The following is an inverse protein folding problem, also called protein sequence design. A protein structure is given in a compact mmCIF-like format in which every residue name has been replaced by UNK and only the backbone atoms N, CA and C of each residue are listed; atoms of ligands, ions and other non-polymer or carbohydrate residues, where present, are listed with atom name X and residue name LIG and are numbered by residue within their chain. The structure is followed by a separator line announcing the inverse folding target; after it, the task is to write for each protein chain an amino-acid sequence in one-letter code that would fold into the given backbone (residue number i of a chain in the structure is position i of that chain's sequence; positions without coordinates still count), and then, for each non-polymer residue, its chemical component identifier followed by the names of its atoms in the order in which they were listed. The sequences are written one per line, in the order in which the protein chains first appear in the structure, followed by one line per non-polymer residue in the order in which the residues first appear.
data_IF_027257671388
#
_entry.id   IF_027257671388
#
_cell.length_a   1.000
_cell.length_b   1.000
_cell.length_c   1.000
_cell.angle_alpha   90.00
_cell.angle_beta   90.00
_cell.angle_gamma   90.00
#
_symmetry.space_group_name_H-M   'P 1'
#
loop_
_entity.id
_entity.type
_entity.pdbx_description
1 polymer ?
#
# COMPACT_ATOMS: atom_id res chain seq x y z
N UNK A 1 13.35 -8.45 -3.53
CA UNK A 1 14.82 -7.87 -2.94
C UNK A 1 14.47 -6.70 -1.21
N UNK A 2 13.56 -6.81 -0.77
CA UNK A 2 13.17 -6.40 0.53
C UNK A 2 13.26 -7.56 1.72
N UNK A 3 12.98 -8.47 1.69
CA UNK A 3 12.75 -9.51 2.30
C UNK A 3 14.10 -10.29 3.15
N UNK A 4 14.98 -10.09 2.43
CA UNK A 4 16.44 -9.99 2.53
C UNK A 4 16.97 -9.23 3.57
N UNK A 5 16.80 -8.02 3.06
CA UNK A 5 16.95 -6.80 3.97
C UNK A 5 16.88 -6.76 5.32
N UNK A 6 15.07 -6.80 5.46
CA UNK A 6 14.47 -7.16 6.61
C UNK A 6 14.92 -8.43 7.56
N UNK A 7 15.35 -9.31 7.04
CA UNK A 7 15.69 -10.36 7.92
C UNK A 7 17.17 -10.35 8.01
N UNK A 8 17.73 -9.73 7.71
CA UNK A 8 19.49 -9.26 7.57
C UNK A 8 19.53 -8.33 9.01
N UNK A 9 18.57 -7.34 8.86
CA UNK A 9 18.17 -6.44 9.88
C UNK A 9 17.92 -6.80 11.14
N UNK A 10 17.01 -8.10 11.17
CA UNK A 10 16.24 -8.88 12.69
C UNK A 10 17.41 -9.44 13.05
N UNK A 11 18.10 -9.99 12.36
CA UNK A 11 19.86 -10.71 12.64
C UNK A 11 20.74 -10.04 13.07
N UNK A 12 21.00 -8.73 12.73
CA UNK A 12 21.94 -7.77 12.53
C UNK A 12 20.97 -7.21 14.34
N UNK A 13 20.39 -6.78 14.93
CA UNK A 13 19.79 -6.88 15.79
C UNK A 13 19.81 -7.50 16.70
N UNK A 14 19.98 -8.87 16.81
CA UNK A 14 19.33 -9.97 17.83
C UNK A 14 21.37 -10.48 18.22
N UNK A 15 22.25 -10.19 17.12
CA UNK A 15 23.66 -10.35 17.41
C UNK A 15 24.24 -9.80 19.05
N UNK A 16 23.24 -9.09 19.40
CA UNK A 16 23.97 -8.93 20.77
C UNK A 16 23.03 -9.34 22.22
N UNK A 17 21.63 -10.30 21.90
CA UNK A 17 20.77 -10.85 22.92
C UNK A 17 21.45 -12.36 22.57
N UNK A 18 21.07 -12.77 24.13
CA UNK A 18 21.72 -14.05 24.50
C UNK A 18 20.02 -14.22 25.28
N UNK A 19 19.92 -15.53 25.14
CA UNK A 19 18.99 -16.26 26.09
C UNK A 19 17.47 -16.47 25.23
N UNK A 20 16.13 -16.02 25.66
CA UNK A 20 15.18 -17.01 25.67
C UNK A 20 14.60 -15.76 24.43
N UNK A 21 14.15 -16.12 23.20
CA UNK A 21 13.60 -15.20 22.47
C UNK A 21 12.10 -15.93 21.70
N UNK A 22 11.07 -14.80 21.94
CA UNK A 22 9.95 -15.15 21.74
C UNK A 22 9.51 -14.45 19.96
N UNK A 23 9.50 -15.52 18.97
CA UNK A 23 8.83 -14.99 18.00
C UNK A 23 7.35 -15.06 17.42
N UNK A 24 6.75 -14.11 17.11
CA UNK A 24 5.07 -13.85 17.23
C UNK A 24 5.36 -13.73 15.08
N UNK A 25 4.92 -15.08 14.71
CA UNK A 25 4.96 -14.74 13.16
C UNK A 25 4.60 -16.17 12.65
N UNK A 26 4.19 -16.05 11.80
CA UNK A 26 3.63 -17.41 10.77
C UNK A 26 4.62 -17.91 9.96
N UNK A 27 5.62 -16.74 9.63
CA UNK A 27 6.99 -16.75 8.81
C UNK A 27 8.03 -17.77 8.77
N UNK A 28 8.16 -18.95 8.13
CA UNK A 28 9.27 -20.14 8.74
C UNK A 28 10.51 -18.98 8.33
N UNK A 29 10.69 -18.24 7.43
CA UNK A 29 12.28 -17.72 6.96
C UNK A 29 12.54 -16.64 8.34
N UNK A 30 11.90 -16.50 9.24
CA UNK A 30 12.08 -15.59 10.75
C UNK A 30 12.68 -17.28 11.57
N UNK A 31 11.86 -17.54 11.36
CA UNK A 31 12.45 -19.40 12.44
C UNK A 31 13.68 -19.70 12.45
N UNK A 32 13.86 -19.55 11.08
CA UNK A 32 15.41 -20.37 10.61
C UNK A 32 16.43 -19.66 10.78
N UNK A 33 16.25 -18.08 10.56
CA UNK A 33 17.32 -17.27 11.33
C UNK A 33 17.31 -17.48 12.45
N UNK A 34 16.61 -17.76 13.55
CA UNK A 34 16.68 -17.70 14.87
C UNK A 34 16.97 -18.99 15.58
N UNK A 35 17.71 -20.47 14.39
CA UNK A 35 17.62 -21.54 15.11
C UNK A 35 19.06 -21.73 16.14
N UNK A 36 19.92 -20.44 16.52
CA UNK A 36 20.65 -20.69 17.55
C UNK A 36 20.39 -19.72 18.82
N UNK A 37 19.27 -19.57 19.02
CA UNK A 37 18.05 -19.03 20.26
C UNK A 37 17.73 -20.02 20.96
N UNK A 38 17.73 -20.06 22.26
CA UNK A 38 15.94 -20.31 22.68
C UNK A 38 15.06 -19.95 21.99
N UNK A 39 14.34 -20.67 21.23
CA UNK A 39 13.39 -20.22 20.65
C UNK A 39 12.00 -20.54 21.03
N UNK A 40 11.23 -19.50 21.56
CA UNK A 40 9.53 -19.82 21.45
C UNK A 40 8.98 -19.16 20.54
N UNK A 41 8.01 -20.23 19.53
CA UNK A 41 7.30 -19.46 18.88
C UNK A 41 5.65 -19.56 18.61
N UNK A 42 4.76 -18.65 19.08
CA UNK A 42 3.69 -17.94 19.22
C UNK A 42 3.34 -17.93 17.48
N UNK A 43 2.77 -19.16 16.83
CA UNK A 43 2.20 -19.11 16.00
C UNK A 43 0.89 -20.19 15.83
N UNK A 44 0.32 -20.01 14.63
CA UNK A 44 -0.89 -21.11 14.21
C UNK A 44 -1.31 -21.44 12.78
N UNK A 45 -0.79 -22.69 12.40
CA UNK A 45 -0.59 -23.35 11.02
C UNK A 45 -2.27 -22.79 10.27
N UNK A 46 -3.14 -22.80 11.24
CA UNK A 46 -4.67 -22.93 10.28
C UNK A 46 -5.41 -20.98 10.43
N UNK A 47 -4.43 -20.58 10.91
CA UNK A 47 -4.43 -18.70 11.10
C UNK A 47 -3.47 -17.76 10.44
N UNK A 48 -3.83 -16.73 10.58
CA UNK A 48 -2.84 -15.38 10.16
C UNK A 48 -2.64 -15.39 11.43
N UNK A 49 -1.25 -14.98 12.17
CA UNK A 49 -1.23 -14.88 13.47
C UNK A 49 -1.85 -13.43 14.09
N UNK A 50 -2.14 -12.96 13.46
CA UNK A 50 -3.27 -11.58 14.00
C UNK A 50 -4.35 -12.29 14.67
N UNK A 51 -5.03 -13.01 13.52
CA UNK A 51 -6.20 -13.47 14.26
C UNK A 51 -5.97 -14.74 15.36
N UNK A 52 -4.93 -15.01 15.74
CA UNK A 52 -4.75 -16.29 16.58
C UNK A 52 -4.16 -15.18 17.81
N UNK A 53 -3.44 -14.20 17.77
CA UNK A 53 -3.25 -13.09 18.51
C UNK A 53 -4.16 -12.64 19.30
N UNK A 54 -5.25 -12.20 18.28
CA UNK A 54 -6.70 -11.63 18.59
C UNK A 54 -7.74 -12.67 19.32
N UNK A 55 -7.90 -13.63 19.26
CA UNK A 55 -8.63 -14.46 19.69
C UNK A 55 -7.99 -15.09 21.04
N UNK A 56 -6.83 -15.07 21.35
CA UNK A 56 -6.23 -15.38 22.71
C UNK A 56 -5.97 -14.11 23.49
N UNK A 57 -6.17 -12.69 23.18
CA UNK A 57 -6.56 -11.23 23.85
C UNK A 57 -8.06 -11.50 23.99
N UNK A 58 -8.52 -11.91 23.47
CA UNK A 58 -10.40 -12.03 23.84
C UNK A 58 -10.35 -12.94 24.45
N UNK A 59 -9.89 -14.18 24.85
CA UNK A 59 -9.53 -15.35 26.12
C UNK A 59 -9.11 -14.97 27.05
N UNK A 60 -8.39 -13.97 27.13
CA UNK A 60 -7.21 -13.54 28.12
C UNK A 60 -6.01 -14.81 28.48
N UNK A 61 -6.30 -15.82 27.41
CA UNK A 61 -4.98 -16.80 27.45
C UNK A 61 -3.48 -16.47 26.97
N UNK A 62 -3.60 -15.43 26.25
CA UNK A 62 -2.02 -15.14 25.22
C UNK A 62 -0.98 -14.99 26.34
N UNK A 63 -0.97 -14.58 27.69
CA UNK A 63 0.05 -14.98 28.67
C UNK A 63 0.30 -16.15 28.82
N UNK A 64 -0.50 -17.58 28.87
CA UNK A 64 -0.68 -18.63 29.20
C UNK A 64 -0.17 -19.31 28.29
N UNK A 65 0.11 -18.90 27.01
CA UNK A 65 -0.08 -19.38 25.46
C UNK A 65 1.43 -18.87 24.99
N UNK A 66 1.98 -17.87 25.58
CA UNK A 66 3.45 -17.34 25.59
C UNK A 66 4.10 -18.09 26.47
N UNK A 67 4.03 -18.08 28.26
CA UNK A 67 4.84 -18.29 29.26
C UNK A 67 4.31 -19.48 29.84
N UNK A 68 4.94 -20.28 29.73
CA UNK A 68 5.09 -21.64 30.17
C UNK A 68 5.52 -21.69 31.22
N UNK A 69 5.48 -21.44 33.27
CA UNK A 69 6.52 -21.62 34.29
C UNK A 69 7.05 -19.96 33.95
N UNK A 70 6.39 -19.09 34.11
CA UNK A 70 6.86 -17.58 34.16
C UNK A 70 8.23 -17.59 33.67
N UNK A 71 8.36 -18.20 32.17
CA UNK A 71 9.42 -17.77 31.39
C UNK A 71 9.00 -16.09 30.87
N UNK A 72 10.51 -15.84 31.09
CA UNK A 72 10.60 -14.13 30.16
C UNK A 72 11.56 -14.33 29.52
N UNK A 73 11.23 -13.13 28.04
CA UNK A 73 12.04 -13.49 27.09
C UNK A 73 12.77 -11.96 27.20
N UNK A 74 14.37 -12.52 26.77
CA UNK A 74 15.35 -11.41 26.46
C UNK A 74 15.11 -10.71 24.88
N UNK A 75 14.52 -11.02 24.24
CA UNK A 75 14.02 -10.23 22.93
C UNK A 75 12.32 -10.91 22.35
N UNK A 76 11.27 -10.11 21.94
CA UNK A 76 10.56 -10.62 21.38
C UNK A 76 10.40 -10.09 19.74
N UNK A 77 10.23 -10.64 18.87
CA UNK A 77 9.88 -10.49 17.60
C UNK A 77 8.33 -10.66 17.11
N UNK A 78 8.36 -9.07 16.34
CA UNK A 78 6.91 -8.93 16.12
C UNK A 78 6.86 -8.73 14.46
N UNK A 79 6.61 -10.04 13.74
CA UNK A 79 6.78 -9.54 12.24
C UNK A 79 5.61 -9.09 11.25
N UNK A 80 5.49 -7.81 11.17
CA UNK A 80 4.27 -7.54 10.32
C UNK A 80 3.49 -7.61 11.06
N UNK A 81 2.62 -7.38 12.26
CA UNK A 81 1.46 -7.59 13.26
C UNK A 81 1.04 -6.87 13.07
N UNK A 82 1.39 -5.19 13.45
CA UNK A 82 0.88 -4.69 14.75
C UNK A 82 -0.42 -3.95 13.55
N UNK A 83 -0.23 -3.57 12.67
CA UNK A 83 -0.83 -3.32 11.40
C UNK A 83 -2.65 -4.48 11.48
N UNK A 84 -2.75 -5.39 11.45
CA UNK A 84 -3.42 -6.47 11.53
C UNK A 84 -4.00 -6.67 12.53
N UNK A 85 -3.73 -6.50 13.92
CA UNK A 85 -4.15 -6.71 15.30
C UNK A 85 -5.59 -5.43 15.78
N UNK A 86 -6.98 -6.19 15.83
CA UNK A 86 -7.93 -5.32 16.54
C UNK A 86 -7.43 -4.88 17.65
N UNK A 87 -6.44 -5.15 19.02
CA UNK A 87 -6.43 -4.57 20.06
C UNK A 87 -4.67 -4.37 20.25
N UNK A 88 -3.74 -3.75 19.89
CA UNK A 88 -2.37 -3.55 19.60
C UNK A 88 -1.90 -2.89 20.75
N UNK A 89 -2.60 -2.27 21.90
CA UNK A 89 -2.17 -1.96 23.04
C UNK A 89 -2.37 -3.07 23.96
N UNK A 90 -3.43 -3.72 23.95
CA UNK A 90 -3.72 -5.31 24.80
C UNK A 90 -2.35 -5.84 24.47
N UNK A 91 -2.21 -6.38 23.19
CA UNK A 91 -0.92 -7.23 23.04
C UNK A 91 0.45 -6.38 23.17
N UNK A 92 0.60 -5.50 23.25
CA UNK A 92 1.70 -5.12 23.62
C UNK A 92 2.17 -4.56 25.15
N UNK A 93 1.09 -4.66 26.01
CA UNK A 93 1.29 -4.90 27.37
C UNK A 93 1.12 -6.36 27.98
N UNK A 94 0.85 -7.57 27.28
CA UNK A 94 1.18 -8.11 27.72
C UNK A 94 2.89 -9.02 26.88
N UNK A 95 3.47 -8.95 26.14
CA UNK A 95 4.57 -8.88 25.06
C UNK A 95 5.09 -7.88 26.58
N UNK A 96 5.19 -6.85 26.95
CA UNK A 96 5.63 -6.12 27.94
C UNK A 96 5.74 -6.91 29.31
N UNK A 97 4.91 -7.74 29.56
CA UNK A 97 4.86 -8.21 30.93
C UNK A 97 5.34 -9.67 31.08
N UNK A 98 5.66 -10.20 29.43
CA UNK A 98 6.37 -11.51 29.23
C UNK A 98 8.36 -10.82 29.61
N UNK A 99 8.25 -9.54 28.99
CA UNK A 99 9.76 -9.21 28.66
C UNK A 99 10.62 -9.07 29.74
N UNK A 100 11.87 -9.37 29.74
CA UNK A 100 12.64 -8.92 30.71
C UNK A 100 12.99 -7.32 30.87
N UNK A 101 13.20 -6.95 32.26
CA UNK A 101 13.87 -5.68 32.60
C UNK A 101 14.72 -5.07 31.17
N UNK A 102 15.64 -5.67 30.53
CA UNK A 102 16.72 -5.27 29.96
C UNK A 102 16.05 -5.91 28.45
N UNK A 103 15.35 -6.67 28.52
CA UNK A 103 14.56 -7.06 27.02
C UNK A 103 14.51 -6.04 25.89
N UNK A 104 14.21 -6.72 24.88
CA UNK A 104 13.62 -5.65 23.78
C UNK A 104 12.98 -6.33 22.91
N UNK A 105 11.89 -5.33 22.03
CA UNK A 105 11.11 -6.00 21.39
C UNK A 105 11.54 -5.77 19.79
N UNK A 106 11.23 -6.73 18.95
CA UNK A 106 12.31 -5.99 17.51
C UNK A 106 10.73 -6.35 17.07
N UNK A 107 10.11 -5.26 16.34
CA UNK A 107 9.15 -4.94 15.28
C UNK A 107 9.16 -4.28 14.16
N UNK A 108 8.66 -5.21 13.27
CA UNK A 108 8.30 -4.34 11.73
C UNK A 108 6.99 -4.29 11.42
N UNK A 109 7.10 -2.88 11.26
CA UNK A 109 6.33 -2.12 10.84
C UNK A 109 6.30 -1.27 9.86
N UNK A 110 5.08 -1.53 8.60
CA UNK A 110 4.84 -1.21 7.35
C UNK A 110 4.69 0.17 7.12
N UNK A 111 5.57 0.82 6.48
CA UNK A 111 5.12 2.65 6.26
C UNK A 111 3.61 3.10 5.54
N UNK A 112 2.84 3.22 6.17
CA UNK A 112 1.46 3.80 5.23
C UNK A 112 1.90 4.76 4.26
N UNK A 113 2.73 5.92 4.66
CA UNK A 113 3.27 7.14 3.78
C UNK A 113 3.75 6.88 2.64
N UNK A 114 4.39 5.85 2.84
CA UNK A 114 5.14 4.88 1.17
C UNK A 114 4.62 5.42 -0.12
N UNK A 115 5.23 5.97 -0.39
CA UNK A 115 4.69 6.58 -2.39
C UNK A 115 3.76 5.25 -2.92
N UNK A 116 4.03 4.80 -2.85
CA UNK A 116 3.13 3.15 -3.60
C UNK A 116 1.88 3.44 -2.59
N UNK A 117 1.52 3.22 -1.44
CA UNK A 117 0.47 3.12 -0.73
C UNK A 117 -0.48 4.14 -1.04
N UNK A 118 0.16 5.28 -1.13
CA UNK A 118 -0.31 6.72 -1.26
C UNK A 118 -1.40 6.58 -2.58
N UNK A 119 -0.41 6.22 -3.15
CA UNK A 119 -0.44 6.19 -5.26
C UNK A 119 -1.47 5.40 -5.44
N UNK A 120 -1.95 3.88 -5.02
CA UNK A 120 -2.23 3.14 -4.76
C UNK A 120 -4.01 3.65 -4.40
N UNK A 121 -4.06 4.56 -3.23
CA UNK A 121 -5.28 5.18 -2.34
C UNK A 121 -5.64 5.93 -3.68
N UNK A 122 -4.87 6.92 -4.05
CA UNK A 122 -5.67 7.97 -5.22
C UNK A 122 -6.17 7.45 -6.67
N UNK A 123 -5.63 6.04 -6.97
CA UNK A 123 -5.85 5.45 -8.13
C UNK A 123 -7.58 4.41 -7.46
N UNK A 124 -7.60 4.71 -6.38
CA UNK A 124 -8.74 3.60 -5.88
C UNK A 124 -8.54 2.29 -5.90
N UNK A 125 -7.27 1.76 -5.62
CA UNK A 125 -6.96 0.83 -5.90
C UNK A 125 -6.63 -0.05 -4.16
N UNK A 126 -7.87 0.07 -3.14
CA UNK A 126 -7.46 -0.28 -2.02
C UNK A 126 -7.39 -1.55 -1.70
N UNK A 127 -8.31 -2.33 -2.54
CA UNK A 127 -8.92 -3.26 -1.78
C UNK A 127 -7.48 -4.64 -2.00
N UNK A 128 -6.35 -4.34 -2.69
CA UNK A 128 -5.30 -5.19 -3.22
C UNK A 128 -4.29 -4.97 -2.13
N UNK A 129 -3.80 -4.37 -0.73
CA UNK A 129 -3.05 -3.78 -0.32
C UNK A 129 -3.60 -3.75 1.11
N UNK A 130 -4.36 -3.57 1.48
CA UNK A 130 -5.33 -2.95 2.63
C UNK A 130 -6.25 -4.12 3.27
N UNK A 131 -6.65 -4.93 2.49
CA UNK A 131 -7.76 -5.91 2.64
C UNK A 131 -7.85 -6.46 3.92
N UNK A 132 -7.09 -7.01 4.60
CA UNK A 132 -6.16 -7.12 6.37
C UNK A 132 -5.71 -6.39 7.10
N UNK A 133 -5.66 -5.23 6.78
CA UNK A 133 -5.16 -3.98 7.82
C UNK A 133 -5.92 -3.23 8.42
N UNK A 134 -6.19 -3.38 9.68
CA UNK A 134 -6.88 -2.94 10.92
C UNK A 134 -5.98 -1.83 11.41
N UNK A 135 -5.22 -1.24 11.20
CA UNK A 135 -4.54 -0.01 11.12
C UNK A 135 -3.38 0.33 10.12
N UNK A 136 -3.20 1.85 9.75
CA UNK A 136 -2.16 2.45 9.26
C UNK A 136 -1.50 3.40 10.58
N UNK A 137 0.49 2.79 10.20
CA UNK A 137 1.05 3.42 10.73
C UNK A 137 1.69 4.01 9.84
N UNK A 138 2.39 5.37 10.35
CA UNK A 138 3.48 6.24 9.66
C UNK A 138 4.24 6.20 10.87
N UNK A 139 5.79 7.02 11.27
CA UNK A 139 6.98 7.16 11.69
C UNK A 139 6.60 7.49 13.09
N UNK A 140 5.43 8.34 13.05
CA UNK A 140 5.03 9.58 14.05
C UNK A 140 4.08 8.91 14.52
N UNK A 141 3.19 8.57 13.97
CA UNK A 141 1.60 7.38 14.98
C UNK A 141 2.56 6.90 15.70
N UNK A 142 3.23 5.70 14.56
CA UNK A 142 3.53 4.52 15.67
C UNK A 142 5.25 5.03 16.63
N UNK A 143 5.71 5.85 16.54
CA UNK A 143 5.99 5.91 18.07
C UNK A 143 5.60 7.49 19.17
N UNK A 144 4.18 7.94 18.56
CA UNK A 144 3.51 8.06 19.31
C UNK A 144 2.55 6.99 20.22
N UNK A 145 2.00 6.35 19.54
CA UNK A 145 1.65 4.74 20.27
C UNK A 145 2.93 4.29 21.15
N UNK A 146 3.81 3.99 20.77
CA UNK A 146 4.60 2.93 21.23
C UNK A 146 4.84 4.32 23.26
N UNK A 147 5.11 5.61 22.59
CA UNK A 147 5.16 6.42 24.11
C UNK A 147 3.99 6.82 25.05
N UNK A 148 2.69 6.43 24.37
CA UNK A 148 1.59 6.26 25.42
C UNK A 148 1.45 5.31 25.70
N UNK A 149 2.10 3.78 25.54
CA UNK A 149 1.95 2.65 26.40
C UNK A 149 3.43 2.42 27.38
N UNK A 150 4.54 3.82 27.61
CA UNK A 150 5.53 3.85 28.08
C UNK A 150 6.60 2.90 27.49
N UNK A 151 6.84 2.53 26.22
CA UNK A 151 7.83 2.17 25.51
C UNK A 151 8.70 3.26 24.90
N UNK A 152 10.04 3.05 24.81
CA UNK A 152 10.50 4.17 23.61
C UNK A 152 11.66 3.14 22.67
N UNK A 153 12.36 3.97 21.25
CA UNK A 153 12.26 3.59 20.57
C UNK A 153 14.16 3.34 21.10
N UNK A 154 15.19 2.29 20.86
CA UNK A 154 16.38 2.33 21.27
C UNK A 154 17.17 2.39 19.96
N UNK A 155 16.64 1.70 18.60
CA UNK A 155 17.09 1.87 17.80
C UNK A 155 16.18 1.82 16.58
N UNK A 156 16.38 2.23 15.16
CA UNK A 156 15.28 2.12 14.22
C UNK A 156 16.37 2.23 12.73
N UNK A 157 15.67 1.29 12.32
CA UNK A 157 16.30 0.67 10.70
C UNK A 157 15.30 1.41 10.27
N UNK A 158 15.57 1.53 8.54
CA UNK A 158 14.65 1.80 7.72
C UNK A 158 14.77 1.32 6.36
N UNK A 159 14.02 -0.05 5.91
CA UNK A 159 13.88 -0.43 4.43
C UNK A 159 13.16 0.68 3.65
N UNK A 160 14.19 0.74 2.40
CA UNK A 160 14.46 1.84 1.39
C UNK A 160 13.33 1.12 0.24
N UNK A 161 12.65 1.22 -0.67
CA UNK A 161 12.37 0.62 -2.34
C UNK A 161 12.09 2.37 -2.71
N UNK A 162 12.73 2.20 -4.04
CA UNK A 162 12.62 3.37 -4.72
C UNK A 162 11.66 3.12 -5.26
N UNK A 163 10.77 4.43 -5.40
CA UNK A 163 9.56 4.52 -6.66
C UNK A 163 9.60 3.73 -7.95
N UNK A 164 9.04 2.90 -8.95
CA UNK A 164 8.69 2.36 -10.21
C UNK A 164 7.58 2.77 -10.26
N UNK A 165 7.42 3.26 -11.21
CA UNK A 165 5.94 3.08 -11.96
C UNK A 165 5.40 1.63 -12.82
N UNK A 166 6.78 1.06 -12.60
CA UNK A 166 6.69 -0.29 -13.20
C UNK A 166 5.32 -1.20 -12.21
N UNK A 167 5.83 -0.78 -11.27
CA UNK A 167 5.45 -1.96 -9.81
C UNK A 167 4.20 -1.65 -9.38
N UNK A 168 3.04 -0.25 -10.26
CA UNK A 168 2.46 -0.09 -9.68
C UNK A 168 1.03 -0.55 -11.16
N UNK A 169 1.84 -1.11 -12.09
CA UNK A 169 0.39 -1.26 -13.14
C UNK A 169 -0.21 0.31 -13.87
N UNK A 170 0.66 1.59 -13.47
CA UNK A 170 0.00 2.83 -13.97
C UNK A 170 -0.13 2.96 -15.45
N UNK A 171 -0.18 1.65 -15.85
CA UNK A 171 -0.34 2.21 -17.69
C UNK A 171 -1.69 2.73 -18.06
N UNK A 172 -2.67 2.33 -16.83
CA UNK A 172 -3.78 2.84 -17.49
C UNK A 172 -4.19 3.80 -16.41
N UNK A 173 -3.23 4.55 -15.67
CA UNK A 173 -3.40 5.75 -14.77
C UNK A 173 -2.48 6.76 -14.84
N UNK A 174 -3.31 7.74 -14.89
CA UNK A 174 -2.35 9.22 -15.55
C UNK A 174 -2.46 10.19 -13.95
N UNK A 175 -1.22 9.81 -13.61
CA UNK A 175 -0.55 10.50 -12.48
C UNK A 175 -0.13 11.70 -13.03
N UNK A 176 -0.30 12.51 -12.45
CA UNK A 176 0.83 13.68 -12.56
C UNK A 176 1.59 13.67 -11.94
N UNK A 177 3.20 14.32 -12.88
CA UNK A 177 4.17 14.12 -12.33
C UNK A 177 4.77 14.67 -11.25
N UNK A 178 4.24 16.32 -11.12
CA UNK A 178 4.05 17.46 -10.07
C UNK A 178 3.60 16.44 -8.87
N UNK A 179 3.11 15.69 -8.83
CA UNK A 179 2.21 15.09 -7.61
C UNK A 179 3.41 13.97 -6.77
N UNK A 180 4.14 13.48 -7.91
CA UNK A 180 5.33 12.50 -7.44
C UNK A 180 6.48 13.25 -6.78
N UNK A 181 6.66 14.16 -8.01
CA UNK A 181 7.68 15.20 -6.95
C UNK A 181 7.58 15.70 -5.71
N UNK A 182 6.38 16.16 -5.78
CA UNK A 182 5.66 16.75 -3.78
C UNK A 182 5.75 15.64 -3.17
N UNK A 183 5.41 14.28 -4.13
CA UNK A 183 5.43 13.05 -2.55
C UNK A 183 6.88 12.69 -2.22
N UNK A 184 7.98 12.76 -3.18
CA UNK A 184 9.46 12.37 -3.28
C UNK A 184 9.90 13.41 -2.01
N UNK A 185 9.16 14.79 -1.75
CA UNK A 185 9.88 15.29 -0.65
C UNK A 185 9.68 15.54 0.67
N UNK A 186 8.60 14.32 0.62
CA UNK A 186 8.01 14.04 1.79
C UNK A 186 9.04 13.19 2.61
N UNK A 187 9.96 13.11 4.31
CA UNK A 187 10.75 12.54 4.59
C UNK A 187 10.08 11.24 4.56
N UNK A 188 10.72 9.89 4.36
CA UNK A 188 10.96 8.46 4.68
C UNK A 188 9.71 8.15 3.66
N UNK A 189 9.43 9.05 2.16
CA UNK A 189 8.39 8.47 1.44
C UNK A 189 9.06 7.38 0.37
N UNK A 190 10.22 7.17 0.31
CA UNK A 190 10.94 6.08 -0.24
C UNK A 190 11.02 4.60 0.93
N UNK A 191 10.86 4.95 1.92
CA UNK A 191 10.63 3.83 2.91
C UNK A 191 9.18 3.07 2.99
N UNK A 192 9.59 1.96 2.83
CA UNK A 192 8.39 0.59 2.92
C UNK A 192 8.27 -0.06 4.08
N UNK A 193 9.21 0.14 4.85
CA UNK A 193 9.04 -0.59 5.92
C UNK A 193 10.15 -0.25 7.47
N UNK A 194 9.84 -0.29 8.77
CA UNK A 194 10.79 0.25 9.57
C UNK A 194 11.09 -1.11 10.39
N UNK A 195 12.03 -0.89 11.13
CA UNK A 195 12.50 -2.34 11.95
C UNK A 195 13.12 -1.40 13.13
N UNK A 196 12.05 -1.50 14.21
CA UNK A 196 11.93 -1.31 15.56
C UNK A 196 13.02 -1.98 16.55
N UNK A 197 13.56 -1.64 17.35
CA UNK A 197 14.19 -2.20 18.35
C UNK A 197 13.24 -0.95 19.51
N UNK A 198 12.74 -1.67 20.22
CA UNK A 198 11.99 -1.09 21.50
C UNK A 198 11.71 -1.76 23.07
N UNK A 199 12.75 -1.07 23.82
CA UNK A 199 12.54 -1.01 25.41
C UNK A 199 11.86 -0.75 26.13
N UNK A 200 11.76 -0.87 27.53
CA UNK A 200 10.28 -0.39 28.66
C UNK A 200 11.30 0.35 29.50
N UNK A 201 9.83 1.37 29.45
CA UNK A 201 10.76 2.69 30.10
C UNK A 201 10.41 3.93 29.18
N UNK A 202 10.38 4.99 30.22
CA UNK A 202 9.81 6.37 29.05
C UNK A 202 11.80 6.79 28.30
N UNK A 203 11.87 7.16 27.43
CA UNK A 203 13.53 7.94 26.52
C UNK A 203 13.99 8.24 27.98
N UNK A 204 14.96 8.44 27.83
CA UNK A 204 16.17 9.16 29.54
C UNK A 204 16.61 10.44 28.70
N UNK A 205 15.98 10.65 26.93
CA UNK A 205 16.41 11.77 25.86
C UNK A 205 15.77 12.22 24.90
N UNK A 206 14.98 13.16 25.06
CA UNK A 206 14.11 13.84 24.34
C UNK A 206 15.65 14.46 23.25
N UNK A 207 16.33 14.37 23.27
CA UNK A 207 17.67 14.81 22.47
C UNK A 207 17.85 13.92 21.46
N UNK A 208 17.75 12.74 21.84
CA UNK A 208 18.11 11.60 20.60
C UNK A 208 17.15 11.36 19.19
N UNK A 209 15.77 11.99 19.50
CA UNK A 209 14.58 11.48 18.74
C UNK A 209 13.84 12.99 18.50
N UNK A 210 14.37 13.86 17.67
CA UNK A 210 13.88 15.22 17.78
C UNK A 210 13.35 14.22 16.10
N UNK A 211 13.03 13.21 15.68
CA UNK A 211 12.14 13.41 14.61
C UNK A 211 10.72 13.84 13.82
N UNK A 212 10.07 14.59 15.12
CA UNK A 212 9.07 15.20 15.16
C UNK A 212 9.31 16.82 14.83
N UNK A 213 10.49 17.34 14.99
CA UNK A 213 10.71 18.97 14.44
C UNK A 213 11.00 18.84 12.78
N UNK A 214 11.27 18.03 11.87
CA UNK A 214 11.51 18.32 10.78
C UNK A 214 10.49 18.63 9.74
N UNK A 215 9.16 18.03 9.93
CA UNK A 215 7.88 18.88 9.57
C UNK A 215 7.69 20.14 9.54
N UNK A 216 7.98 20.94 8.47
CA UNK A 216 7.41 22.05 8.96
C UNK A 216 5.86 22.07 8.28
N UNK A 217 4.84 21.83 9.40
CA UNK A 217 4.04 21.72 9.92
C UNK A 217 3.23 22.90 9.00
N UNK A 218 3.32 23.56 8.06
CA UNK A 218 3.10 24.82 7.28
C UNK A 218 3.57 24.22 6.29
N UNK A 219 4.52 24.06 5.64
CA UNK A 219 4.84 23.45 4.13
C UNK A 219 3.77 22.60 3.21
N UNK A 220 3.49 21.84 3.94
CA UNK A 220 2.40 20.19 3.56
C UNK A 220 1.35 21.19 3.37
N UNK A 221 0.42 22.13 3.89
CA UNK A 221 -0.84 22.17 3.85
C UNK A 221 -1.12 23.18 3.07
N UNK A 222 -0.01 24.32 2.85
CA UNK A 222 -0.19 25.48 1.37
C UNK A 222 -0.16 24.89 0.17
N UNK A 223 0.99 23.73 0.30
CA UNK A 223 1.56 22.93 -1.09
C UNK A 223 0.46 21.82 -1.61
N UNK A 224 -0.78 21.02 -0.51
CA UNK A 224 -1.99 20.41 -0.33
C UNK A 224 -3.27 21.51 -1.16
N UNK A 225 -3.06 22.40 -0.70
CA UNK A 225 -3.76 23.43 -1.24
C UNK A 225 -3.89 24.08 -2.68
N UNK A 226 -2.48 24.34 -2.81
CA UNK A 226 -2.37 24.64 -4.19
C UNK A 226 -2.34 23.60 -5.48
N UNK A 227 -2.32 22.16 -4.71
CA UNK A 227 -2.67 20.80 -5.41
C UNK A 227 -4.01 20.73 -5.77
N UNK A 228 -4.83 20.93 -4.69
CA UNK A 228 -6.36 20.60 -4.93
C UNK A 228 -7.02 21.62 -5.56
N UNK A 229 -6.42 23.04 -5.84
CA UNK A 229 -7.06 24.11 -6.28
C UNK A 229 -6.71 23.89 -8.22
N UNK A 230 -5.17 23.30 -8.11
CA UNK A 230 -4.92 23.01 -9.82
C UNK A 230 -5.60 21.39 -10.28
N UNK A 231 -5.71 20.63 -9.26
CA UNK A 231 -6.57 19.81 -9.47
C UNK A 231 -8.15 19.46 -10.07
N UNK A 232 -8.86 20.83 -9.21
CA UNK A 232 -10.09 21.11 -9.62
C UNK A 232 -10.18 21.92 -10.72
N UNK A 233 -8.97 22.53 -10.88
CA UNK A 233 -9.00 23.09 -12.63
C UNK A 233 -8.80 22.44 -13.60
N UNK A 234 -8.09 20.93 -13.44
CA UNK A 234 -7.71 19.95 -14.25
C UNK A 234 -8.99 19.22 -14.13
N UNK A 235 -10.28 19.13 -13.45
CA UNK A 235 -11.33 18.73 -13.17
C UNK A 235 -12.39 19.35 -14.54
N UNK A 236 -12.06 20.78 -14.24
CA UNK A 236 -12.96 21.37 -14.90
C UNK A 236 -12.79 21.22 -16.85
N UNK A 237 -11.84 21.05 -16.69
CA UNK A 237 -11.22 20.91 -17.86
C UNK A 237 -11.45 20.03 -18.59
N UNK A 238 -11.48 18.55 -18.01
CA UNK A 238 -11.63 17.48 -18.41
C UNK A 238 -13.15 17.19 -18.51
N UNK A 239 -14.30 17.32 -17.68
CA UNK A 239 -15.79 17.88 -18.11
C UNK A 239 -15.71 18.38 -19.17
N UNK A 240 -15.08 19.41 -19.69
CA UNK A 240 -15.26 19.82 -21.00
C UNK A 240 -14.74 19.16 -22.08
N UNK A 241 -13.87 18.64 -22.16
CA UNK A 241 -13.22 17.38 -23.17
C UNK A 241 -13.84 16.71 -23.22
N UNK A 242 -14.97 16.38 -21.92
CA UNK A 242 -15.47 15.08 -22.57
C UNK A 242 -17.07 15.77 -22.83
N UNK A 243 -17.63 16.82 -22.49
CA UNK A 243 -18.66 17.16 -23.61
C UNK A 243 -18.28 18.16 -25.09
N UNK A 244 -16.37 18.33 -25.19
CA UNK A 244 -16.74 18.38 -26.73
C UNK A 244 -16.15 17.09 -27.48
N UNK A 245 -15.87 16.03 -26.86
CA UNK A 245 -15.71 14.45 -27.26
C UNK A 245 -17.15 14.27 -28.06
N UNK A 246 -17.71 13.79 -26.80
CA UNK A 246 -19.56 14.10 -27.26
C UNK A 246 -19.91 15.02 -28.34
N UNK A 247 -19.70 16.01 -28.48
CA UNK A 247 -20.36 16.49 -29.42
C UNK A 247 -19.52 16.20 -30.99
N UNK A 248 -18.52 15.87 -31.06
CA UNK A 248 -17.70 15.21 -31.98
C UNK A 248 -18.11 13.75 -32.24
N UNK A 249 -18.58 13.03 -31.26
CA UNK A 249 -19.33 11.75 -31.68
C UNK A 249 -20.48 11.46 -32.66
N UNK A 250 -21.25 12.82 -31.85
CA UNK A 250 -22.78 12.89 -32.63
C UNK A 250 -22.77 13.27 -33.86
N UNK A 251 -21.56 14.48 -34.10
CA UNK A 251 -21.32 14.44 -35.69
C UNK A 251 -20.53 13.26 -36.40
N UNK A 252 -19.39 12.57 -35.92
CA UNK A 252 -19.09 11.43 -36.38
C UNK A 252 -20.24 10.15 -37.25
N UNK A 253 -21.04 10.14 -36.07
CA UNK A 253 -22.89 9.35 -36.45
C UNK A 253 -23.16 9.65 -37.22
N UNK A 254 -24.01 11.30 -37.11
CA UNK A 254 -24.10 12.06 -38.44
C UNK A 254 -23.59 11.70 -39.60
N UNK A 255 -22.10 11.81 -39.80
CA UNK A 255 -22.01 11.69 -41.06
C UNK A 255 -21.50 9.97 -41.76
N UNK A 256 -21.45 9.20 -40.66
CA UNK A 256 -21.64 7.76 -40.91
C UNK A 256 -22.76 7.17 -41.32
N UNK A 257 -24.59 7.88 -40.94
CA UNK A 257 -25.65 7.87 -41.46
C UNK A 257 -25.69 8.63 -43.40
N UNK A 258 -25.23 9.61 -43.31
CA UNK A 258 -25.36 10.27 -44.51
C UNK A 258 -24.62 9.17 -45.41
N UNK A 259 -23.54 8.79 -45.07
CA UNK A 259 -22.23 7.98 -46.24
C UNK A 259 -23.69 6.71 -46.20
N UNK A 260 -23.92 6.07 -45.47
CA UNK A 260 -25.18 4.75 -45.49
C UNK A 260 -25.79 5.12 -46.61
N UNK A 261 -26.78 6.16 -46.52
CA UNK A 261 -27.65 6.55 -47.17
C UNK A 261 -27.75 7.24 -48.77
N UNK A 262 -26.26 8.10 -48.60
CA UNK A 262 -25.54 7.65 -50.25
C UNK A 262 -24.98 6.53 -50.70
N UNK A 263 -24.50 5.73 -50.18
CA UNK A 263 -24.01 3.90 -50.67
C UNK A 263 -25.47 3.56 -50.97
N UNK A 264 -26.90 3.61 -50.79
CA UNK A 264 -27.78 3.00 -50.57
C UNK A 264 -28.18 3.68 -51.95
N UNK A 265 -28.33 4.90 -52.36
CA UNK A 265 -28.62 5.83 -53.30
C UNK A 265 -28.17 5.52 -54.28
N UNK A 266 -26.46 5.51 -54.21
CA UNK A 266 -25.46 4.51 -55.41
C UNK A 266 -26.04 3.32 -55.77
N UNK A 267 -26.14 2.55 -55.21
CA UNK A 267 -26.52 1.20 -55.35
C UNK A 267 -28.01 0.94 -56.42
N UNK A 268 -28.96 1.97 -55.40
CA UNK A 268 -30.30 2.44 -56.61
C UNK A 268 -30.09 2.95 -57.81
N UNK A 269 -29.55 3.46 -58.15
CA UNK A 269 -28.59 3.98 -59.34
C UNK A 269 -28.19 3.13 -60.69
N UNK A 270 -27.27 2.55 -60.02
CA UNK A 270 -26.89 1.10 -60.30
C UNK A 270 -27.51 -0.03 -61.01
N UNK A 271 -28.76 -0.14 -59.98
CA UNK A 271 -29.38 -1.07 -60.43
C UNK A 271 -30.02 -0.34 -61.76
N UNK A 272 -30.81 0.77 -61.54
CA UNK A 272 -31.43 1.95 -62.68
C UNK A 272 -30.66 1.68 -64.15
N UNK A 273 -29.24 1.74 -63.61
CA UNK A 273 -27.99 1.98 -64.89
C UNK A 273 -28.41 0.41 -65.41
N UNK A 274 -28.29 -0.49 -64.74
CA UNK A 274 -28.25 -1.90 -65.52
C UNK A 274 -29.88 -2.08 -66.36
N UNK A 275 -30.67 -1.78 -65.64
CA UNK A 275 -31.79 -1.91 -65.92
C UNK A 275 -31.99 -1.38 -67.46
N UNK A 276 -31.47 0.02 -67.87
CA UNK A 276 -31.86 0.70 -68.36
C UNK A 276 -30.68 0.57 -70.18
N UNK A 277 -29.71 -0.49 -69.34
CA UNK A 277 -28.86 -1.20 -69.93
C UNK A 277 -29.19 -2.22 -70.90
N UNK A 278 -30.05 -3.05 -70.11
CA UNK A 278 -30.50 -4.27 -70.61
C UNK A 278 -31.93 -4.14 -71.52
N UNK A 279 -32.58 -3.19 -71.00
CA UNK A 279 -33.87 -2.63 -72.31
C UNK A 279 -32.67 -2.47 -73.56
N UNK A 280 -31.88 -1.61 -73.73
CA UNK A 280 -31.18 -1.11 -74.89
C UNK A 280 -30.45 -2.35 -75.81
N UNK A 281 -30.45 -3.30 -74.69
CA UNK A 281 -29.62 -4.01 -75.39
C UNK A 281 -30.66 -5.01 -76.74
N UNK A 282 -31.56 -4.93 -75.48
CA UNK A 282 -32.92 -5.76 -76.11
C UNK A 282 -33.86 -5.20 -77.23
N UNK A 283 -33.70 -3.58 -77.52
CA UNK A 283 -34.05 -2.85 -78.14
C UNK A 283 -33.05 -2.66 -79.99
N UNK A 284 -31.88 -2.92 -79.40
CA UNK A 284 -30.78 -3.15 -80.40
C UNK A 284 -30.73 -4.29 -81.34
N UNK A 285 -31.13 -5.31 -80.10
CA UNK A 285 -31.65 -6.62 -80.75
C UNK A 285 -32.76 -6.54 -82.09
N UNK A 286 -33.99 -5.93 -81.45
CA UNK A 286 -34.97 -5.78 -82.59
C UNK A 286 -35.00 -4.89 -83.88
N UNK A 287 -33.57 -4.11 -83.59
CA UNK A 287 -33.30 -3.46 -85.12
C UNK A 287 -32.44 -3.64 -86.13
N UNK A 288 -32.18 -5.15 -85.85
CA UNK A 288 -31.74 -6.10 -86.94
C UNK A 288 -32.56 -6.91 -87.19
#
# INVERSE_FOLDING_TARGET
MSENTELQLIQQHLESVSGNVLLCSNDSSVSDLLSNHNLHILSNPDKTISDHVDNLLLTNTLSENISKEDTKFDAIITHDLFEHLKNPQLFLQHLTSVLNDNGTIICCVSNFSHINNILNLLIGNIHNNFSNTSRFYDLNNFLLFLNENNMHVTKLSRIKQEFSSESMNLDDHFIPSQLIEIYQKIPDHDVVQYVFMIGKGKSVSSESMNFSSQFPKNYLLPKLQEFFEKFTEFEKSLKIYEKTFKKQEKVIQGNENSIKEQKDYIENLEKHNNQLESRLKKFKFWRR
#
